data_IF_288668784863
#
_entry.id   IF_288668784863
#
_cell.length_a   1.000
_cell.length_b   1.000
_cell.length_c   1.000
_cell.angle_alpha   90.00
_cell.angle_beta   90.00
_cell.angle_gamma   90.00
#
_symmetry.space_group_name_H-M   'P 1'
#
loop_
_entity.id
_entity.type
_entity.pdbx_description
1 polymer ?
#
# COMPACT_ATOMS: atom_id res chain seq x y z
N UNK A 1 17.68 2.88 2.00
CA UNK A 1 15.89 2.55 2.56
C UNK A 1 14.76 2.10 1.31
N UNK A 2 13.85 1.22 0.98
CA UNK A 2 12.93 1.23 -0.31
C UNK A 2 11.70 1.96 0.60
N UNK A 3 11.16 2.57 -0.69
CA UNK A 3 10.13 3.55 -0.49
C UNK A 3 9.21 3.33 -1.84
N UNK A 4 8.07 2.58 -1.19
CA UNK A 4 7.36 2.13 -2.64
C UNK A 4 5.55 2.41 -2.46
N UNK A 5 4.78 2.22 -3.59
CA UNK A 5 3.58 1.80 -3.85
C UNK A 5 3.14 -0.12 -4.22
N UNK A 6 3.44 -0.93 -3.60
CA UNK A 6 3.58 -2.32 -3.90
C UNK A 6 2.18 -2.33 -4.96
N UNK A 7 2.48 -3.37 -5.66
CA UNK A 7 1.46 -3.45 -6.99
C UNK A 7 0.02 -4.37 -6.25
N UNK A 8 0.80 -4.89 -5.72
CA UNK A 8 -0.11 -6.46 -4.66
C UNK A 8 -0.93 -5.19 -3.57
N UNK A 9 -0.35 -4.66 -3.21
CA UNK A 9 -1.13 -4.04 -2.21
C UNK A 9 -2.29 -3.13 -2.57
N UNK A 10 -1.76 -2.43 -4.14
CA UNK A 10 -2.93 -1.56 -4.67
C UNK A 10 -4.00 -2.57 -5.27
N UNK A 11 -3.71 -3.56 -5.67
CA UNK A 11 -4.37 -4.64 -6.24
C UNK A 11 -5.60 -5.62 -4.82
N UNK A 12 -4.68 -5.64 -3.94
CA UNK A 12 -5.75 -6.01 -2.33
C UNK A 12 -6.85 -4.69 -1.79
N UNK A 13 -6.15 -3.50 -2.29
CA UNK A 13 -7.12 -2.29 -1.82
C UNK A 13 -8.24 -2.25 -3.02
N UNK A 14 -8.07 -2.41 -4.00
CA UNK A 14 -9.05 -2.44 -5.01
C UNK A 14 -10.26 -3.15 -4.56
N UNK A 15 -9.68 -4.30 -5.11
CA UNK A 15 -10.47 -5.84 -4.13
C UNK A 15 -11.40 -5.48 -3.13
N UNK A 16 -10.74 -5.32 -1.76
CA UNK A 16 -11.71 -4.76 -0.55
C UNK A 16 -12.86 -3.42 -0.48
N UNK A 17 -12.53 -2.75 -2.09
CA UNK A 17 -13.39 -1.37 -2.32
C UNK A 17 -14.46 -2.14 -3.03
N UNK A 18 -14.08 -2.80 -4.68
CA UNK A 18 -14.83 -3.67 -5.44
C UNK A 18 -15.82 -4.33 -5.09
N UNK A 19 -15.16 -5.16 -4.20
CA UNK A 19 -16.21 -6.41 -3.76
C UNK A 19 -17.05 -6.01 -1.88
N UNK A 20 -16.86 -4.91 -1.49
CA UNK A 20 -16.90 -4.58 -0.47
C UNK A 20 -16.66 -5.34 0.77
N UNK A 21 -15.72 -6.08 1.25
CA UNK A 21 -15.06 -6.18 1.97
C UNK A 21 -15.12 -5.76 3.44
N UNK A 22 -15.28 -6.51 4.12
CA UNK A 22 -15.30 -5.79 5.82
C UNK A 22 -14.12 -6.18 6.38
N UNK A 23 -12.66 -6.65 5.11
CA UNK A 23 -11.73 -7.43 6.21
C UNK A 23 -11.02 -5.94 6.43
N UNK A 24 -10.06 -6.15 7.81
CA UNK A 24 -8.81 -4.90 8.55
C UNK A 24 -9.96 -3.55 8.36
N UNK A 25 -10.85 -3.64 9.28
CA UNK A 25 -11.67 -2.53 9.86
C UNK A 25 -11.08 -1.62 9.95
N UNK A 26 -9.71 -1.77 10.89
CA UNK A 26 -8.68 -0.16 11.19
C UNK A 26 -8.19 0.23 9.76
N UNK A 27 -8.29 -0.12 8.01
CA UNK A 27 -8.12 0.04 7.01
C UNK A 27 -8.84 1.39 6.61
N UNK A 28 -8.14 2.37 6.35
CA UNK A 28 -9.12 3.36 6.04
C UNK A 28 -9.74 2.80 4.68
N UNK A 29 -11.10 3.55 3.71
CA UNK A 29 -11.42 3.79 2.53
C UNK A 29 -10.33 4.05 1.59
N UNK A 30 -10.21 3.85 0.52
CA UNK A 30 -9.07 4.33 -0.62
C UNK A 30 -9.12 5.71 -0.77
N UNK A 31 -7.95 6.61 -1.33
CA UNK A 31 -8.12 7.75 -1.62
C UNK A 31 -7.14 7.66 -2.50
N UNK A 32 -7.66 8.18 -4.35
CA UNK A 32 -8.85 7.78 -4.48
C UNK A 32 -9.69 6.88 -4.20
N UNK A 33 -11.55 7.17 -4.15
CA UNK A 33 -11.86 5.62 -4.29
C UNK A 33 -11.79 5.05 -5.70
N UNK A 34 -11.48 3.37 -5.72
CA UNK A 34 -11.85 2.92 -7.02
C UNK A 34 -13.34 2.79 -7.40
N UNK A 35 -13.19 3.32 -9.00
CA UNK A 35 -14.24 2.55 -9.39
C UNK A 35 -14.54 1.20 -10.00
N UNK A 36 -15.44 0.20 -9.57
CA UNK A 36 -15.36 -1.00 -9.63
C UNK A 36 -15.47 -1.45 -10.73
N UNK A 37 -16.24 -0.68 -11.62
CA UNK A 37 -16.02 -0.82 -13.41
C UNK A 37 -17.04 -2.04 -13.17
N UNK A 38 -16.78 -2.97 -14.24
CA UNK A 38 -17.66 -4.17 -13.85
C UNK A 38 -17.40 -5.62 -12.83
N UNK A 39 -16.24 -5.25 -11.47
CA UNK A 39 -15.79 -6.18 -10.78
C UNK A 39 -17.36 -6.57 -10.25
N UNK A 40 -17.00 -7.90 -9.52
CA UNK A 40 -18.02 -8.33 -8.79
C UNK A 40 -17.59 -9.53 -8.00
N UNK A 41 -18.21 -9.36 -6.64
CA UNK A 41 -18.04 -9.77 -5.80
C UNK A 41 -18.24 -11.67 -6.04
N UNK A 42 -17.06 -12.38 -5.93
CA UNK A 42 -17.35 -14.09 -6.27
C UNK A 42 -17.90 -14.95 -5.22
N UNK A 43 -18.81 -15.52 -5.71
CA UNK A 43 -19.37 -16.16 -5.03
C UNK A 43 -18.89 -17.40 -3.81
N UNK A 44 -18.13 -17.35 -3.36
CA UNK A 44 -17.09 -18.53 -2.87
C UNK A 44 -17.44 -18.04 -1.45
N UNK A 45 -17.29 -18.97 -0.34
CA UNK A 45 -16.88 -18.65 0.97
C UNK A 45 -15.58 -18.22 1.66
N UNK A 46 -14.90 -17.08 2.20
CA UNK A 46 -13.83 -17.71 2.85
C UNK A 46 -12.71 -16.45 2.02
N UNK A 47 -13.23 -15.65 1.29
CA UNK A 47 -12.69 -14.42 0.52
C UNK A 47 -12.21 -13.57 1.71
N UNK A 48 -12.53 -13.19 2.48
CA UNK A 48 -12.28 -12.36 3.37
C UNK A 48 -11.00 -12.89 4.12
N UNK A 49 -11.05 -14.31 4.23
CA UNK A 49 -9.78 -14.67 5.03
C UNK A 49 -8.91 -14.98 4.08
N UNK A 50 -8.96 -15.42 2.68
CA UNK A 50 -8.03 -15.01 1.69
C UNK A 50 -7.59 -14.03 1.23
N UNK A 51 -8.43 -12.95 1.89
CA UNK A 51 -7.97 -11.27 1.32
C UNK A 51 -7.13 -11.27 2.56
N UNK A 52 -7.26 -11.32 3.69
CA UNK A 52 -6.14 -10.95 5.28
C UNK A 52 -5.02 -12.01 4.94
N UNK A 53 -4.98 -13.01 4.59
CA UNK A 53 -3.51 -13.89 4.61
C UNK A 53 -2.75 -13.06 3.31
N UNK A 54 -3.47 -12.48 2.28
CA UNK A 54 -2.64 -12.16 1.12
C UNK A 54 -2.13 -10.85 1.47
N UNK A 55 -2.69 -9.88 2.45
CA UNK A 55 -2.63 -8.94 3.03
C UNK A 55 -1.34 -9.12 3.56
N UNK A 56 -1.54 -9.74 4.65
CA UNK A 56 -0.09 -10.23 5.72
C UNK A 56 0.97 -10.89 4.85
N UNK A 57 0.96 -11.25 3.58
CA UNK A 57 1.99 -11.69 3.04
C UNK A 57 2.42 -10.47 2.22
N UNK A 58 1.86 -9.73 1.65
CA UNK A 58 2.39 -8.58 0.74
C UNK A 58 2.68 -7.65 1.79
N UNK A 59 2.58 -7.44 2.65
CA UNK A 59 2.91 -6.27 3.67
C UNK A 59 4.40 -7.18 4.40
N UNK A 60 4.93 -8.35 4.13
CA UNK A 60 5.72 -9.08 4.71
C UNK A 60 7.25 -8.73 4.17
N UNK A 61 8.18 -8.29 4.58
CA UNK A 61 9.56 -8.41 4.43
C UNK A 61 9.95 -9.15 3.10
N UNK A 62 9.49 -10.32 2.82
CA UNK A 62 9.54 -11.06 1.98
C UNK A 62 8.63 -11.18 1.10
N UNK A 63 7.72 -10.48 0.90
CA UNK A 63 6.48 -10.19 -0.17
C UNK A 63 6.97 -9.05 -1.12
N UNK A 64 8.21 -8.42 -0.96
CA UNK A 64 8.65 -7.39 -2.03
C UNK A 64 9.02 -7.87 -3.40
N UNK A 65 9.13 -9.00 -3.44
CA UNK A 65 9.98 -10.07 -4.70
C UNK A 65 9.02 -10.71 -5.50
N UNK A 66 7.34 -10.20 -5.61
CA UNK A 66 6.54 -10.47 -6.34
C UNK A 66 6.53 -9.49 -8.08
N UNK A 67 7.31 -8.78 -7.93
CA UNK A 67 7.40 -7.73 -9.50
C UNK A 67 7.54 -8.60 -10.49
N UNK A 68 6.95 -8.99 -10.94
CA UNK A 68 6.93 -9.60 -12.70
C UNK A 68 5.80 -7.87 -12.96
N UNK A 69 6.06 -7.43 -14.11
CA UNK A 69 5.51 -6.14 -13.76
C UNK A 69 4.42 -6.82 -15.12
N UNK A 70 3.17 -6.35 -14.63
CA UNK A 70 2.35 -7.03 -15.24
C UNK A 70 0.99 -8.18 -14.78
N UNK A 71 1.64 -8.89 -13.55
CA UNK A 71 0.88 -9.74 -13.28
C UNK A 71 0.42 -9.50 -11.99
N UNK A 72 -1.17 -10.27 -12.33
CA UNK A 72 -2.19 -9.84 -10.83
C UNK A 72 -1.92 -10.89 -10.14
N UNK A 73 -1.16 -10.20 -8.79
CA UNK A 73 -1.03 -11.31 -7.86
C UNK A 73 -2.02 -11.73 -7.11
N UNK A 74 -3.08 -11.58 -7.22
CA UNK A 74 -4.87 -12.02 -6.70
C UNK A 74 -5.05 -13.18 -8.19
N UNK A 75 -4.65 -12.68 -9.18
CA UNK A 75 -4.81 -13.49 -10.29
C UNK A 75 -4.15 -14.89 -10.66
N UNK A 76 -2.74 -14.70 -9.99
CA UNK A 76 -2.61 -15.73 -10.70
C UNK A 76 -2.49 -16.96 -9.66
N UNK A 77 -3.12 -16.46 -8.53
CA UNK A 77 -3.75 -17.68 -7.12
C UNK A 77 -5.05 -18.33 -7.69
N UNK A 78 -5.51 -16.80 -7.87
CA UNK A 78 -7.23 -17.32 -7.53
C UNK A 78 -7.88 -16.90 -9.24
N UNK A 79 -7.26 -16.92 -9.83
CA UNK A 79 -8.03 -16.11 -11.15
C UNK A 79 -8.66 -14.83 -11.26
N UNK A 80 -8.46 -14.28 -12.22
CA UNK A 80 -9.18 -12.99 -12.82
C UNK A 80 -10.88 -12.97 -12.89
N UNK A 81 -11.49 -13.45 -12.38
CA UNK A 81 -12.84 -13.92 -12.68
C UNK A 81 -13.84 -12.80 -11.50
N UNK A 82 -14.51 -11.92 -11.87
CA UNK A 82 -14.83 -11.30 -10.52
C UNK A 82 -13.92 -10.27 -10.77
N UNK A 83 -13.42 -9.64 -11.33
CA UNK A 83 -12.11 -8.50 -11.57
C UNK A 83 -12.26 -7.70 -13.20
N UNK A 84 -13.05 -6.76 -13.31
CA UNK A 84 -12.36 -5.81 -14.05
C UNK A 84 -10.99 -5.19 -13.96
N UNK A 85 -10.32 -5.73 -15.17
CA UNK A 85 -9.21 -5.95 -14.79
C UNK A 85 -8.12 -4.39 -15.61
N UNK A 86 -9.53 -3.47 -16.28
CA UNK A 86 -9.32 -2.37 -17.06
C UNK A 86 -9.40 -1.01 -16.05
N UNK A 87 -10.59 -1.09 -15.04
CA UNK A 87 -10.72 -0.49 -14.11
C UNK A 87 -9.60 -0.74 -12.94
N UNK A 88 -9.15 -1.41 -12.41
CA UNK A 88 -7.84 -1.95 -11.50
C UNK A 88 -6.94 -1.52 -11.82
N UNK A 89 -6.54 -1.54 -13.95
CA UNK A 89 -5.12 -0.81 -14.00
C UNK A 89 -5.00 0.68 -14.17
N UNK A 90 -6.33 1.08 -14.44
CA UNK A 90 -6.69 2.56 -14.29
C UNK A 90 -6.80 2.91 -12.88
N UNK A 91 -7.21 2.26 -12.02
CA UNK A 91 -7.37 2.74 -10.75
C UNK A 91 -5.38 2.67 -9.93
N UNK A 92 -4.88 1.82 -10.02
CA UNK A 92 -3.69 1.68 -9.70
C UNK A 92 -2.66 2.74 -10.59
N UNK A 93 -2.66 3.13 -11.45
CA UNK A 93 -2.45 4.41 -12.51
C UNK A 93 -2.61 5.74 -11.62
N UNK A 94 -3.61 6.04 -11.47
CA UNK A 94 -4.20 7.23 -10.63
C UNK A 94 -3.92 7.43 -8.98
N UNK A 95 -3.64 6.10 -8.36
CA UNK A 95 -3.57 5.98 -7.06
C UNK A 95 -2.05 6.39 -6.89
N UNK A 96 -1.14 5.61 -7.57
CA UNK A 96 0.18 5.80 -7.78
C UNK A 96 0.79 7.64 -7.76
N UNK A 97 0.28 8.07 -8.62
CA UNK A 97 0.43 9.69 -8.84
C UNK A 97 0.80 10.29 -7.77
N UNK A 98 0.34 11.08 -6.74
CA UNK A 98 0.81 11.59 -5.70
C UNK A 98 1.90 11.18 -5.19
N UNK A 99 2.55 10.04 -4.86
CA UNK A 99 3.97 9.54 -4.36
C UNK A 99 4.85 9.63 -5.91
N UNK A 100 4.76 9.13 -6.99
CA UNK A 100 5.10 9.12 -7.78
C UNK A 100 5.71 11.43 -8.17
N UNK A 101 4.79 11.69 -7.94
CA UNK A 101 4.99 13.57 -8.16
C UNK A 101 5.98 14.05 -7.52
N UNK A 102 5.86 13.91 -6.26
CA UNK A 102 6.24 13.91 -5.11
C UNK A 102 7.77 13.39 -5.06
N UNK A 103 8.20 12.49 -5.81
CA UNK A 103 9.31 11.48 -5.90
C UNK A 103 10.35 12.46 -6.91
N UNK A 104 9.44 12.70 -7.84
CA UNK A 104 10.14 13.37 -9.01
C UNK A 104 10.68 14.49 -8.94
N UNK A 105 10.07 15.18 -7.46
CA UNK A 105 10.73 16.31 -7.23
C UNK A 105 11.74 16.53 -6.44
N UNK A 106 12.79 16.24 -6.87
CA UNK A 106 14.12 16.00 -6.66
C UNK A 106 14.50 17.38 -5.28
N UNK A 107 13.84 18.41 -5.22
CA UNK A 107 14.67 19.36 -4.74
C UNK A 107 13.56 19.43 -3.39
N UNK A 108 12.70 18.69 -3.18
CA UNK A 108 11.36 18.97 -2.44
C UNK A 108 10.75 17.38 -2.05
N UNK A 109 11.43 16.44 -2.39
CA UNK A 109 11.29 14.99 -1.86
C UNK A 109 11.10 14.99 -0.46
N UNK A 110 9.94 14.20 0.06
CA UNK A 110 9.63 14.38 1.23
C UNK A 110 10.82 13.25 2.15
N UNK A 111 12.15 12.35 1.66
CA UNK A 111 12.73 11.90 2.03
C UNK A 111 13.88 12.57 2.42
N UNK A 112 14.33 13.91 1.53
CA UNK A 112 15.51 14.52 1.62
C UNK A 112 14.63 15.57 2.48
N UNK A 113 13.67 16.02 2.83
CA UNK A 113 13.21 16.71 4.00
C UNK A 113 13.80 16.01 5.20
N UNK A 114 13.18 15.00 5.02
CA UNK A 114 13.25 14.25 6.61
C UNK A 114 14.92 13.28 6.83
N UNK A 115 15.27 13.59 5.80
CA UNK A 115 16.66 12.53 5.88
C UNK A 115 17.19 12.14 7.42
N UNK A 116 17.30 13.25 8.03
CA UNK A 116 17.52 12.67 8.90
C UNK A 116 17.51 11.68 10.21
N UNK A 117 15.92 12.04 10.25
CA UNK A 117 14.65 11.09 10.98
C UNK A 117 15.01 10.05 10.40
N UNK A 118 14.98 9.68 8.72
CA UNK A 118 14.87 8.60 8.08
C UNK A 118 16.66 7.63 8.10
N UNK A 119 17.57 8.41 8.24
CA UNK A 119 18.89 7.94 8.78
C UNK A 119 18.75 7.30 10.39
N UNK A 120 18.06 7.81 10.88
CA UNK A 120 17.85 7.24 12.43
C UNK A 120 16.61 6.15 12.29
N UNK A 121 15.79 5.94 11.72
CA UNK A 121 14.80 4.35 11.91
C UNK A 121 15.89 3.82 10.88
N UNK A 122 16.02 4.25 10.10
CA UNK A 122 17.36 3.10 9.23
C UNK A 122 18.42 2.09 9.95
N UNK A 123 18.88 3.02 11.47
CA UNK A 123 19.93 2.73 12.21
C UNK A 123 19.00 1.74 13.25
N UNK A 124 17.77 1.98 13.50
CA UNK A 124 16.91 1.12 14.52
C UNK A 124 16.42 0.55 13.83
N UNK A 125 16.77 -0.02 12.41
CA UNK A 125 16.27 -1.77 11.73
C UNK A 125 15.28 -1.61 10.84
N UNK A 126 14.61 -0.53 10.37
CA UNK A 126 13.91 0.46 9.06
C UNK A 126 14.89 -0.39 7.53
N UNK A 127 13.80 -0.70 6.80
CA UNK A 127 14.56 -1.28 5.55
C UNK A 127 13.33 -0.61 4.58
N UNK A 128 11.98 -0.32 4.72
CA UNK A 128 11.11 -0.49 3.80
C UNK A 128 10.02 0.41 4.38
N UNK A 129 9.42 1.25 3.12
CA UNK A 129 8.38 2.40 4.15
C UNK A 129 7.42 2.09 2.85
N UNK A 130 6.20 1.42 3.31
CA UNK A 130 5.20 1.13 2.13
C UNK A 130 4.22 2.56 2.12
N UNK A 131 3.40 2.60 1.21
CA UNK A 131 2.71 3.42 1.05
C UNK A 131 1.47 2.82 0.58
N UNK A 132 0.56 3.55 1.33
CA UNK A 132 -0.97 3.00 1.07
C UNK A 132 -1.94 4.75 0.52
N UNK A 133 -2.73 4.38 -0.21
CA UNK A 133 -3.81 5.70 -0.88
C UNK A 133 -5.05 5.40 -0.43
N UNK A 134 -4.77 5.59 0.95
CA UNK A 134 -6.24 5.84 1.87
C UNK A 134 -6.12 7.07 2.65
N UNK A 135 -7.34 7.65 2.91
CA UNK A 135 -7.90 8.30 3.39
C UNK A 135 -7.43 8.47 4.72
N UNK A 136 -6.80 9.84 5.13
CA UNK A 136 -6.21 10.63 6.55
C UNK A 136 -5.28 10.01 7.47
N UNK A 137 -4.59 9.75 8.26
CA UNK A 137 -3.71 9.66 8.76
C UNK A 137 -3.64 7.76 9.13
N UNK A 138 -3.17 7.40 8.20
CA UNK A 138 -2.86 5.76 8.62
C UNK A 138 -1.17 4.97 8.89
N UNK A 139 -0.76 4.58 10.04
CA UNK A 139 0.38 3.97 10.11
C UNK A 139 0.21 2.53 10.54
N UNK A 140 1.17 1.64 10.60
CA UNK A 140 1.05 0.70 11.19
C UNK A 140 3.10 0.47 11.12
N UNK A 141 3.48 -0.51 11.79
CA UNK A 141 4.81 -1.15 12.40
C UNK A 141 4.59 -2.49 11.73
N UNK A 142 5.41 -3.07 10.89
CA UNK A 142 5.85 -4.95 10.51
C UNK A 142 6.83 -5.01 10.22
N UNK A 143 7.26 -5.48 11.14
CA UNK A 143 9.03 -5.95 11.19
C UNK A 143 10.02 -4.73 11.13
N UNK A 144 10.17 -5.31 9.60
CA UNK A 144 11.21 -3.84 9.57
C UNK A 144 10.68 -2.69 8.13
N UNK A 145 9.15 -2.60 8.23
CA UNK A 145 8.70 -2.13 7.36
C UNK A 145 7.89 -0.92 8.38
N UNK A 146 7.31 -0.20 7.76
CA UNK A 146 6.65 0.83 8.24
C UNK A 146 5.74 1.31 7.05
N UNK A 147 4.30 1.33 7.06
CA UNK A 147 3.10 1.22 6.29
C UNK A 147 2.41 2.64 6.72
N UNK A 148 2.30 3.08 5.41
CA UNK A 148 1.84 4.97 5.55
C UNK A 148 1.00 4.94 4.97
N UNK A 149 -0.01 5.81 5.25
CA UNK A 149 -0.95 6.62 4.63
C UNK A 149 -0.06 7.27 2.98
N UNK A 150 -0.49 7.79 1.90
CA UNK A 150 0.15 8.80 1.17
C UNK A 150 0.04 10.29 2.49
N UNK A 151 -0.75 9.97 2.65
CA UNK A 151 -1.36 11.84 3.29
C UNK A 151 -0.19 11.78 4.67
N UNK A 152 0.51 10.99 5.59
CA UNK A 152 1.24 11.42 6.29
C UNK A 152 2.63 11.65 5.88
N UNK A 153 2.51 10.57 4.45
CA UNK A 153 4.18 10.51 3.36
C UNK A 153 4.29 11.57 3.10
N UNK A 154 3.50 12.78 2.91
CA UNK A 154 3.30 14.04 2.11
C UNK A 154 3.68 15.21 2.77
N UNK A 155 3.11 14.86 3.93
CA UNK A 155 3.35 15.72 5.15
C UNK A 155 4.72 15.41 5.89
N UNK A 156 5.20 16.65 6.41
CA UNK A 156 6.48 16.69 6.71
C UNK A 156 6.34 16.43 8.14
N UNK A 157 5.69 16.84 9.15
CA UNK A 157 5.96 17.11 10.73
C UNK A 157 4.93 15.37 10.86
N UNK A 158 3.91 14.91 9.97
CA UNK A 158 3.65 13.53 9.83
C UNK A 158 4.76 12.42 9.62
N UNK A 159 5.37 12.99 8.65
CA UNK A 159 6.82 11.98 8.65
C UNK A 159 7.69 11.44 9.63
N UNK A 160 7.89 12.99 9.97
CA UNK A 160 9.23 12.79 10.81
C UNK A 160 8.42 11.88 11.90
N UNK A 161 7.71 12.57 12.68
CA UNK A 161 6.95 11.62 13.86
C UNK A 161 6.98 10.59 13.68
N UNK A 162 6.28 9.67 12.59
CA UNK A 162 6.54 8.26 12.35
C UNK A 162 7.66 7.56 12.33
N UNK A 163 8.24 8.10 11.61
CA UNK A 163 10.07 7.98 11.46
C UNK A 163 10.53 8.29 12.82
N UNK A 164 10.61 8.95 13.52
CA UNK A 164 11.33 9.07 15.39
C UNK A 164 10.62 8.18 16.68
N UNK A 165 8.92 7.57 16.14
CA UNK A 165 8.72 6.86 16.79
C UNK A 165 8.67 5.21 16.44
N UNK A 166 9.60 5.64 15.39
CA UNK A 166 9.53 3.92 15.12
C UNK A 166 10.53 3.21 15.61
N UNK A 167 9.82 1.32 15.87
CA UNK A 167 10.99 0.49 16.60
C UNK A 167 10.52 -0.50 15.87
N UNK A 168 10.99 -1.69 15.65
CA UNK A 168 11.80 -2.74 15.66
C UNK A 168 10.47 -3.56 16.11
N UNK A 169 9.28 -4.21 15.74
CA UNK A 169 8.92 -5.14 16.50
C UNK A 169 8.66 -6.42 16.50
#
# INVERSE_FOLDING_TARGET
MNIDVPNDLLELLFLRSAWGLDARRDLPPCDPAPDPGASQRPAWLGIESVWERMWDQATSDEGASHTSEGANFWGLQHGTAGIDLDALRHWKAVARRPVTDAQRNFGLSPERRNAEALRTAERRGLRRIILLPVIGSYREVRQRSLILSTTMYLDRASLTGALDEYQAS
#
